data_IF_310728551415
#
_entry.id   IF_310728551415
#
_cell.length_a   1.000
_cell.length_b   1.000
_cell.length_c   1.000
_cell.angle_alpha   90.00
_cell.angle_beta   90.00
_cell.angle_gamma   90.00
#
_symmetry.space_group_name_H-M   'P 1'
#
loop_
_entity.id
_entity.type
_entity.pdbx_description
1 polymer ?
#
# COMPACT_ATOMS: atom_id res chain seq x y z
N UNK A 1 5.79 -0.03 -16.52
CA UNK A 1 5.61 0.66 -15.18
C UNK A 1 6.97 0.83 -13.81
N UNK A 2 7.50 0.37 -13.61
CA UNK A 2 8.34 0.36 -12.77
C UNK A 2 9.51 0.65 -12.72
N UNK A 3 10.54 0.33 -13.62
CA UNK A 3 12.18 0.89 -13.74
C UNK A 3 12.17 2.55 -13.67
N UNK A 4 11.90 2.69 -14.41
CA UNK A 4 12.06 4.79 -14.35
C UNK A 4 11.75 5.19 -13.25
N UNK A 5 10.77 4.83 -12.22
CA UNK A 5 10.11 5.50 -11.15
C UNK A 5 11.25 4.93 -9.75
N UNK A 6 11.24 3.73 -9.85
CA UNK A 6 12.43 3.27 -8.84
C UNK A 6 13.28 4.17 -9.04
N UNK A 7 14.46 4.42 -10.32
CA UNK A 7 15.36 5.04 -10.45
C UNK A 7 15.27 6.71 -9.64
N UNK A 8 14.25 6.94 -10.35
CA UNK A 8 14.09 8.41 -10.01
C UNK A 8 13.71 8.86 -8.29
N UNK A 9 12.79 7.46 -7.61
CA UNK A 9 13.05 7.22 -6.10
C UNK A 9 14.14 7.03 -5.58
N UNK A 10 15.40 6.07 -6.05
CA UNK A 10 16.51 5.91 -5.47
C UNK A 10 17.54 6.64 -6.00
N UNK A 11 17.36 8.04 -6.82
CA UNK A 11 18.18 9.35 -6.95
C UNK A 11 17.46 10.15 -5.91
N UNK A 12 15.71 9.97 -5.56
CA UNK A 12 15.79 10.98 -4.79
C UNK A 12 16.24 10.56 -3.18
N UNK A 13 16.31 9.07 -2.79
CA UNK A 13 16.70 8.74 -1.84
C UNK A 13 18.42 9.66 -1.18
N UNK A 14 19.32 8.92 -2.72
CA UNK A 14 20.66 9.07 -2.06
C UNK A 14 20.49 10.62 -2.09
N UNK A 15 20.29 11.69 -3.29
CA UNK A 15 20.52 12.96 -3.54
C UNK A 15 20.03 13.88 -2.43
N UNK A 16 18.70 13.97 -2.16
CA UNK A 16 17.78 14.29 -1.39
C UNK A 16 17.72 14.14 0.25
N UNK A 17 18.00 12.82 0.34
CA UNK A 17 17.68 12.56 1.98
C UNK A 17 19.26 11.59 2.19
N UNK A 18 19.78 11.77 1.77
CA UNK A 18 21.26 11.52 1.52
C UNK A 18 21.16 10.24 2.53
N UNK A 19 20.35 9.17 2.38
CA UNK A 19 20.54 8.04 3.07
C UNK A 19 21.65 7.49 2.54
N UNK A 20 22.05 6.33 3.51
CA UNK A 20 22.71 5.04 2.85
C UNK A 20 22.63 4.32 2.23
N UNK A 21 23.74 3.69 1.10
CA UNK A 21 23.13 2.68 0.42
C UNK A 21 22.35 1.50 0.94
N UNK A 22 22.49 0.70 2.32
CA UNK A 22 21.88 0.05 2.63
C UNK A 22 20.54 0.04 3.24
N UNK A 23 20.55 1.62 3.50
CA UNK A 23 18.23 2.20 3.58
C UNK A 23 18.08 2.05 2.32
N UNK A 24 19.06 3.15 1.05
CA UNK A 24 18.86 3.04 0.12
C UNK A 24 17.50 1.30 -0.58
N UNK A 25 18.35 1.12 -0.08
CA UNK A 25 18.02 -0.97 -0.72
C UNK A 25 16.95 -1.47 -0.05
N UNK A 26 17.08 -0.92 1.10
CA UNK A 26 15.47 -1.46 1.82
C UNK A 26 14.48 -0.51 1.30
N UNK A 27 14.64 0.95 0.98
CA UNK A 27 13.17 1.55 0.67
C UNK A 27 12.77 0.56 -0.76
N UNK A 28 13.73 0.43 -1.59
CA UNK A 28 13.71 -0.27 -2.98
C UNK A 28 13.27 -1.41 -3.16
N UNK A 29 13.52 -2.17 -2.02
CA UNK A 29 13.47 -3.73 -2.37
C UNK A 29 11.38 -3.68 -1.75
N UNK A 30 11.50 -3.10 -0.48
CA UNK A 30 10.15 -2.48 -0.40
C UNK A 30 9.06 -2.70 -1.34
N UNK A 31 9.19 -1.31 -2.03
CA UNK A 31 8.65 -0.67 -3.11
C UNK A 31 8.41 -1.45 -4.24
N UNK A 32 9.50 -2.56 -4.83
CA UNK A 32 9.44 -3.39 -5.82
C UNK A 32 8.01 -4.82 -5.07
N UNK A 33 8.52 -5.08 -3.66
CA UNK A 33 7.47 -6.02 -2.84
C UNK A 33 6.03 -5.65 -3.56
N UNK A 34 5.73 -4.42 -3.22
CA UNK A 34 4.43 -3.42 -3.17
C UNK A 34 4.07 -3.51 -4.82
N UNK A 35 4.84 -2.96 -5.66
CA UNK A 35 4.29 -3.05 -7.40
C UNK A 35 4.43 -4.88 -7.77
N UNK A 36 5.34 -5.73 -7.12
CA UNK A 36 4.78 -7.11 -7.39
C UNK A 36 3.35 -7.54 -7.01
N UNK A 37 3.01 -7.02 -5.86
CA UNK A 37 1.70 -7.16 -5.13
C UNK A 37 0.42 -6.27 -6.15
N UNK A 38 0.91 -5.13 -6.71
CA UNK A 38 -0.39 -4.50 -7.44
C UNK A 38 -0.29 -5.41 -9.29
N UNK A 39 0.71 -5.36 -9.58
CA UNK A 39 0.52 -6.08 -10.88
C UNK A 39 0.04 -7.87 -10.25
N UNK A 40 -0.05 -8.47 -9.44
CA UNK A 40 -0.96 -9.55 -9.39
C UNK A 40 -2.66 -9.34 -9.31
N UNK A 41 -2.73 -8.10 -8.81
CA UNK A 41 -4.12 -7.56 -8.59
C UNK A 41 -4.60 -6.95 -10.15
N UNK A 42 -3.49 -6.62 -10.81
CA UNK A 42 -4.03 -5.90 -12.48
C UNK A 42 -3.87 -5.24 -12.27
N UNK A 43 -3.27 -4.05 -11.10
CA UNK A 43 -2.87 -2.80 -11.00
C UNK A 43 -1.44 -2.87 -12.28
N UNK A 44 -1.56 -1.67 -13.23
CA UNK A 44 -0.69 -1.70 -13.99
C UNK A 44 -0.72 -0.21 -14.38
N UNK A 45 -1.18 0.56 -13.72
CA UNK A 45 -1.51 2.07 -13.81
C UNK A 45 -1.32 3.02 -12.50
N UNK A 46 -0.66 3.93 -12.38
CA UNK A 46 -0.26 4.80 -10.55
C UNK A 46 -1.57 5.37 -10.74
N UNK A 47 -2.17 5.90 -11.67
CA UNK A 47 -3.96 6.59 -11.41
C UNK A 47 -4.91 5.46 -10.77
N UNK A 48 -4.39 4.49 -11.11
CA UNK A 48 -5.83 3.13 -10.51
C UNK A 48 -5.20 3.09 -8.80
N UNK A 49 -4.34 3.40 -8.03
CA UNK A 49 -3.76 2.96 -6.90
C UNK A 49 -4.43 4.00 -5.92
N UNK A 50 -4.80 3.51 -5.16
CA UNK A 50 -6.05 3.25 -4.13
C UNK A 50 -4.65 3.13 -2.40
N UNK A 51 -5.75 4.12 -1.34
CA UNK A 51 -5.08 3.01 -0.30
C UNK A 51 -5.53 1.91 -0.05
N UNK A 52 -6.70 1.45 -0.46
CA UNK A 52 -6.96 -0.03 -0.25
C UNK A 52 -5.84 -1.19 -0.96
N UNK A 53 -5.23 -0.41 -2.11
CA UNK A 53 -4.46 -1.42 -2.79
C UNK A 53 -3.00 -1.33 -1.77
N UNK A 54 -2.47 -0.40 -1.05
CA UNK A 54 -1.39 -0.37 0.25
C UNK A 54 -2.23 -1.42 1.31
N UNK A 55 -2.83 -1.23 1.66
CA UNK A 55 -3.90 -1.92 2.97
C UNK A 55 -3.77 -3.82 2.34
N UNK A 56 -4.17 -3.85 1.14
CA UNK A 56 -3.99 -5.25 0.43
C UNK A 56 -2.49 -5.99 0.91
N UNK A 57 -1.54 -5.20 0.36
CA UNK A 57 -0.59 -5.33 0.19
C UNK A 57 0.07 -5.64 1.95
N UNK A 58 0.10 -4.67 2.43
CA UNK A 58 0.07 -4.82 4.10
C UNK A 58 -0.44 -6.11 4.99
N UNK A 59 -1.92 -6.05 4.19
CA UNK A 59 -2.88 -7.62 4.97
C UNK A 59 -1.45 -8.80 3.99
N UNK A 60 -1.84 -9.13 3.19
CA UNK A 60 -1.19 -9.98 2.69
C UNK A 60 0.53 -10.12 3.55
N UNK A 61 1.48 -9.05 3.51
CA UNK A 61 2.34 -9.55 4.01
C UNK A 61 2.21 -10.19 5.78
N UNK A 62 0.85 -9.50 6.55
CA UNK A 62 0.41 -10.10 7.64
C UNK A 62 -0.02 -11.48 7.35
N UNK A 63 -0.39 -11.96 6.68
CA UNK A 63 -1.06 -13.69 6.55
C UNK A 63 -0.10 -14.14 6.45
N UNK A 64 1.08 -13.77 5.87
CA UNK A 64 1.97 -14.88 5.38
C UNK A 64 3.16 -14.81 6.65
N UNK A 65 3.00 -13.96 7.39
CA UNK A 65 3.85 -14.19 8.62
C UNK A 65 5.10 -13.27 8.93
N UNK A 66 5.52 -12.84 8.06
CA UNK A 66 6.82 -11.26 7.86
C UNK A 66 6.59 -11.28 9.65
N UNK A 67 8.21 -10.88 10.29
CA UNK A 67 7.79 -10.63 11.93
C UNK A 67 7.30 -8.90 11.36
N UNK A 68 6.91 -8.60 12.66
CA UNK A 68 6.36 -7.86 13.19
C UNK A 68 7.33 -6.15 12.64
N UNK A 69 8.99 -6.04 12.74
CA UNK A 69 9.81 -5.59 12.78
C UNK A 69 9.68 -4.97 11.05
N UNK A 70 9.61 -6.58 10.09
CA UNK A 70 9.66 -5.90 8.86
C UNK A 70 8.17 -5.03 8.40
N UNK A 71 7.07 -5.60 9.09
CA UNK A 71 5.82 -4.86 8.60
C UNK A 71 5.96 -3.23 8.89
N UNK A 72 6.24 -3.41 9.99
CA UNK A 72 6.74 -1.75 10.91
C UNK A 72 7.67 -1.13 9.29
N UNK A 73 8.80 -1.83 9.23
CA UNK A 73 9.33 -1.17 8.01
C UNK A 73 8.92 -0.51 6.76
N UNK A 74 8.32 -1.71 6.38
CA UNK A 74 7.06 -1.96 5.36
C UNK A 74 6.44 -0.75 5.04
N UNK A 75 5.52 -0.08 6.28
CA UNK A 75 4.65 1.03 6.41
C UNK A 75 5.36 1.99 6.21
N UNK A 76 6.55 2.32 6.84
CA UNK A 76 7.49 3.37 6.66
C UNK A 76 7.77 3.95 5.58
N UNK A 77 8.67 2.80 4.96
CA UNK A 77 8.84 3.01 3.76
C UNK A 77 7.84 3.17 2.51
N UNK A 78 6.55 2.41 2.47
CA UNK A 78 6.08 2.75 1.66
C UNK A 78 5.04 4.12 2.25
N UNK A 79 4.71 4.87 3.27
CA UNK A 79 4.58 6.39 3.18
C UNK A 79 5.51 7.20 2.97
N UNK A 80 6.79 6.77 2.57
CA UNK A 80 8.01 8.05 2.37
C UNK A 80 8.10 7.72 0.63
N UNK A 81 7.07 6.59 0.28
CA UNK A 81 7.17 6.65 -1.13
C UNK A 81 6.07 7.34 -2.10
N UNK A 82 4.86 7.44 -1.20
CA UNK A 82 3.78 7.93 -1.28
C UNK A 82 3.87 9.61 -1.40
N UNK A 83 4.32 9.54 -0.08
CA UNK A 83 4.39 11.38 -0.08
C UNK A 83 5.35 12.02 -1.59
N UNK A 84 6.48 11.06 -1.50
CA UNK A 84 7.32 11.52 -2.58
C UNK A 84 6.54 11.77 -4.11
N UNK A 85 5.94 10.42 -4.59
CA UNK A 85 5.10 10.21 -5.71
C UNK A 85 4.04 11.26 -5.79
N UNK A 86 3.67 11.60 -4.82
CA UNK A 86 2.42 12.79 -4.89
C UNK A 86 3.20 13.83 -5.35
N UNK A 87 4.48 14.18 -4.30
CA UNK A 87 5.10 15.57 -4.48
C UNK A 87 5.66 15.66 -5.71
N UNK A 88 6.36 14.55 -6.80
CA UNK A 88 6.46 14.54 -8.02
C UNK A 88 5.25 13.94 -8.84
N UNK A 89 4.14 14.13 -8.63
CA UNK A 89 3.21 14.26 -9.87
C UNK A 89 2.72 12.70 -10.33
N UNK A 90 3.37 11.80 -9.68
CA UNK A 90 3.09 10.54 -9.82
C UNK A 90 1.74 9.77 -9.79
N UNK A 91 1.07 10.40 -8.34
CA UNK A 91 0.06 10.32 -7.64
C UNK A 91 -0.49 11.56 -7.64
N UNK A 92 -1.62 11.68 -7.81
CA UNK A 92 -2.92 12.50 -7.38
C UNK A 92 -2.84 12.98 -6.13
N UNK A 93 -2.48 12.43 -5.33
CA UNK A 93 -2.16 12.28 -3.73
C UNK A 93 -1.85 11.87 -2.97
N UNK A 94 -1.36 12.19 -1.77
CA UNK A 94 -0.41 11.00 -0.72
C UNK A 94 -1.46 10.09 -0.28
N UNK A 95 -1.56 8.77 -0.82
CA UNK A 95 -2.50 8.06 -0.57
C UNK A 95 -1.80 7.24 1.27
N UNK A 96 -0.45 7.50 1.38
CA UNK A 96 0.27 7.13 2.24
C UNK A 96 0.23 7.76 3.61
N UNK A 97 -0.28 8.60 3.30
CA UNK A 97 -0.74 10.19 4.79
C UNK A 97 -1.18 9.69 5.97
N UNK A 98 -2.38 8.50 5.74
CA UNK A 98 -3.27 8.43 6.72
C UNK A 98 -2.68 6.80 7.24
N UNK A 99 -1.82 6.45 7.03
CA UNK A 99 -1.14 4.91 7.25
C UNK A 99 -0.29 4.87 8.35
N UNK A 100 -1.23 4.72 9.72
CA UNK A 100 -0.67 4.50 10.90
C UNK A 100 0.27 3.66 10.92
N UNK A 101 1.47 4.03 11.40
CA UNK A 101 2.72 3.55 11.97
C UNK A 101 3.02 3.22 12.94
N UNK A 102 2.96 2.07 13.63
CA UNK A 102 2.84 1.61 14.91
C UNK A 102 3.90 2.39 15.60
N UNK A 103 4.24 2.67 16.65
CA UNK A 103 5.09 2.73 17.28
C UNK A 103 6.13 1.96 18.06
N UNK A 104 7.39 2.11 18.21
CA UNK A 104 8.05 0.91 18.90
C UNK A 104 7.47 0.26 20.20
N UNK A 105 6.88 0.95 20.57
CA UNK A 105 6.28 0.32 22.15
C UNK A 105 4.64 0.01 22.30
N UNK A 106 3.94 0.54 21.14
CA UNK A 106 2.51 0.46 21.41
C UNK A 106 1.57 -0.10 20.01
N UNK A 107 1.48 -1.44 20.54
CA UNK A 107 0.11 -1.80 19.20
C UNK A 107 0.32 -1.29 17.90
N UNK A 108 0.12 -2.17 16.92
CA UNK A 108 -0.38 -2.12 15.75
C UNK A 108 -1.83 -1.59 15.80
N UNK A 109 -1.89 -0.49 15.12
CA UNK A 109 -3.26 0.38 15.39
C UNK A 109 -4.58 -0.35 14.76
N UNK A 110 -5.53 -0.41 15.39
CA UNK A 110 -7.05 -1.22 15.09
C UNK A 110 -7.15 -1.30 13.52
N UNK A 111 -6.62 -0.32 12.31
CA UNK A 111 -7.03 -0.56 11.10
C UNK A 111 -5.57 -1.30 10.80
N UNK A 112 -5.12 -1.98 11.13
CA UNK A 112 -3.93 -3.40 10.70
C UNK A 112 -5.11 -4.54 11.71
N UNK A 113 -5.81 -4.64 12.42
CA UNK A 113 -6.85 -5.61 13.25
C UNK A 113 -7.88 -5.91 12.89
N UNK A 114 -8.25 -7.09 12.32
CA UNK A 114 -9.87 -7.37 11.80
C UNK A 114 -10.39 -6.81 10.75
N UNK A 115 -10.12 -8.18 9.51
CA UNK A 115 -11.22 -8.32 8.85
C UNK A 115 -12.11 -7.34 7.82
N UNK A 116 -11.71 -6.20 7.92
CA UNK A 116 -12.18 -5.94 6.57
C UNK A 116 -11.42 -5.42 5.48
N UNK A 117 -10.36 -6.41 4.98
CA UNK A 117 -10.27 -6.89 3.77
C UNK A 117 -10.97 -8.21 3.37
N UNK A 118 -11.52 -8.47 4.16
CA UNK A 118 -12.42 -9.68 3.85
C UNK A 118 -13.82 -9.56 3.20
N UNK A 119 -14.27 -8.38 3.56
CA UNK A 119 -15.79 -7.76 3.40
C UNK A 119 -15.98 -7.02 2.14
N UNK A 120 -14.66 -6.70 1.33
CA UNK A 120 -14.75 -6.11 -0.06
C UNK A 120 -14.90 -6.98 -1.34
N UNK A 121 -14.55 -8.80 -0.79
CA UNK A 121 -15.29 -9.26 -1.96
C UNK A 121 -16.05 -10.24 -1.94
N UNK A 122 -16.85 -9.85 -0.59
CA UNK A 122 -18.37 -10.48 -0.84
C UNK A 122 -19.24 -9.52 -0.88
N UNK A 123 -19.33 -8.56 -1.73
CA UNK A 123 -20.33 -7.43 -2.29
C UNK A 123 -20.62 -7.59 -3.39
N UNK A 124 -19.67 -8.59 -4.08
CA UNK A 124 -20.36 -8.53 -6.10
C UNK A 124 -20.77 -9.63 -6.19
N UNK A 125 -21.13 -10.52 -5.49
CA UNK A 125 -22.11 -11.43 -6.00
C UNK A 125 -23.02 -12.16 -5.17
N UNK A 126 -24.13 -10.95 -5.27
CA UNK A 126 -25.75 -10.91 -5.03
C UNK A 126 -26.24 -9.47 -5.99
N UNK A 127 -26.16 -9.75 -7.21
CA UNK A 127 -26.87 -8.58 -8.25
C UNK A 127 -28.02 -10.15 -9.12
N UNK A 128 -28.88 -9.82 -9.13
CA UNK A 128 -30.12 -10.75 -9.84
C UNK A 128 -30.79 -11.47 -8.92
N UNK A 129 -31.87 -10.87 -8.34
CA UNK A 129 -33.24 -11.31 -9.20
C UNK A 129 -34.53 -10.58 -8.40
N UNK A 130 -35.03 -9.44 -9.76
CA UNK A 130 -36.59 -8.83 -9.64
C UNK A 130 -37.22 -8.07 -8.44
N UNK A 131 -37.07 -6.33 -8.73
CA UNK A 131 -38.31 -5.90 -8.72
C UNK A 131 -39.59 -6.27 -8.27
N UNK A 132 -40.11 -5.08 -7.80
CA UNK A 132 -41.42 -5.12 -6.53
C UNK A 132 -42.89 -5.29 -6.97
N UNK A 133 -43.10 -5.74 -5.83
CA UNK A 133 -44.88 -5.48 -6.15
C UNK A 133 -45.40 -5.29 -4.61
N UNK A 134 -46.45 -3.99 -4.96
CA UNK A 134 -46.42 -3.02 -3.65
C UNK A 134 -48.49 -4.06 -2.98
N UNK A 135 -48.51 -3.23 -1.92
CA UNK A 135 -49.67 -3.36 -1.06
C UNK A 135 -50.06 -4.51 -0.29
N UNK A 136 -50.39 -4.44 0.90
CA UNK A 136 -51.44 -3.94 1.63
C UNK A 136 -50.96 -3.13 3.16
#
# INVERSE_FOLDING_TARGET
>A
MSAALITQYEEHLALVRNLSDNSIKGYVTDLESFLKHMEKLGIVEFNQLEIEHIRSWLANLQTTGVARATLTRRIVSIRAFTNWAAANGWLTSDLGANLAVPKPHKVLPEVLNVDEAATVLKALEVKSVEAPTAVN
#
